data_IF_031991168635
#
_entry.id   IF_031991168635
#
_cell.length_a   1.000
_cell.length_b   1.000
_cell.length_c   1.000
_cell.angle_alpha   90.00
_cell.angle_beta   90.00
_cell.angle_gamma   90.00
#
_symmetry.space_group_name_H-M   'P 1'
#
loop_
_entity.id
_entity.type
_entity.pdbx_description
1 polymer ?
#
# COMPACT_ATOMS: atom_id res chain seq x y z
N UNK A 1 -26.11 -63.51 42.77
CA UNK A 1 -25.17 -61.97 41.74
C UNK A 1 -25.99 -62.29 40.64
N UNK A 2 -26.65 -61.73 40.11
CA UNK A 2 -26.87 -60.35 39.82
C UNK A 2 -26.39 -59.96 38.83
N UNK A 3 -26.33 -59.48 37.20
CA UNK A 3 -27.55 -58.97 36.63
C UNK A 3 -27.01 -57.82 35.28
N UNK A 4 -27.62 -58.21 34.23
CA UNK A 4 -27.86 -57.31 33.06
C UNK A 4 -26.93 -56.82 32.07
N UNK A 5 -27.13 -56.70 30.93
CA UNK A 5 -26.29 -56.35 29.57
C UNK A 5 -26.94 -55.02 29.94
N UNK A 6 -26.54 -54.24 28.46
CA UNK A 6 -26.78 -54.55 26.93
C UNK A 6 -26.28 -53.72 26.57
N UNK A 7 -26.26 -53.92 24.75
CA UNK A 7 -26.05 -52.82 23.65
C UNK A 7 -26.34 -51.45 23.87
N UNK A 8 -25.43 -50.30 23.16
CA UNK A 8 -25.88 -49.17 22.36
C UNK A 8 -24.91 -48.48 21.78
N UNK A 9 -24.82 -48.73 19.91
CA UNK A 9 -25.30 -47.37 18.99
C UNK A 9 -24.63 -46.38 19.87
N UNK A 10 -23.89 -45.87 18.79
CA UNK A 10 -23.11 -44.06 18.43
C UNK A 10 -22.93 -43.79 17.33
N UNK A 11 -23.71 -43.19 16.39
CA UNK A 11 -23.73 -41.59 15.34
C UNK A 11 -22.59 -41.89 14.88
N UNK A 12 -22.27 -42.14 13.37
CA UNK A 12 -21.49 -41.73 12.31
C UNK A 12 -21.83 -39.66 12.40
N UNK A 13 -21.10 -38.77 12.40
CA UNK A 13 -20.59 -37.43 12.19
C UNK A 13 -19.99 -37.52 11.16
N UNK A 14 -20.04 -36.84 10.26
CA UNK A 14 -19.34 -36.44 9.23
C UNK A 14 -18.65 -34.93 9.81
N UNK A 15 -17.58 -34.69 9.69
CA UNK A 15 -16.76 -33.87 10.20
C UNK A 15 -17.62 -32.69 8.48
N UNK A 16 -17.87 -31.78 9.43
CA UNK A 16 -18.14 -30.46 8.24
C UNK A 16 -17.02 -29.90 8.69
N UNK A 17 -15.96 -29.86 7.17
CA UNK A 17 -15.06 -29.07 7.12
C UNK A 17 -15.67 -27.32 6.55
N UNK A 18 -15.19 -26.85 7.47
CA UNK A 18 -15.84 -25.48 7.20
C UNK A 18 -14.70 -25.14 6.59
N UNK A 19 -13.84 -24.71 5.41
CA UNK A 19 -13.27 -24.07 5.18
C UNK A 19 -13.37 -22.25 5.47
N UNK A 20 -13.28 -21.77 6.67
CA UNK A 20 -12.70 -20.32 6.54
C UNK A 20 -11.58 -20.19 5.68
N UNK A 21 -12.12 -19.35 3.99
CA UNK A 21 -11.04 -18.22 3.57
C UNK A 21 -10.36 -17.54 4.50
N UNK A 22 -9.20 -17.30 4.84
CA UNK A 22 -8.54 -16.48 5.54
C UNK A 22 -7.56 -15.71 4.27
N UNK A 23 -8.39 -14.69 4.09
CA UNK A 23 -7.66 -13.39 2.65
C UNK A 23 -6.57 -13.12 3.53
N UNK A 24 -5.27 -13.48 3.20
CA UNK A 24 -4.06 -12.56 3.68
C UNK A 24 -4.24 -11.30 2.97
N UNK A 25 -4.73 -10.23 3.98
CA UNK A 25 -4.93 -9.02 4.48
C UNK A 25 -3.61 -8.40 4.90
N UNK A 26 -2.77 -8.12 4.24
CA UNK A 26 -1.51 -6.94 4.87
C UNK A 26 -2.27 -5.75 5.78
N UNK A 27 -2.93 -6.11 6.77
CA UNK A 27 -3.69 -4.89 7.68
C UNK A 27 -2.83 -4.57 8.41
N UNK A 28 -1.94 -3.65 8.91
CA UNK A 28 -1.17 -2.61 9.81
C UNK A 28 -1.68 -2.75 11.34
N UNK A 29 -1.99 -3.42 11.91
CA UNK A 29 -2.02 -3.26 13.51
C UNK A 29 -2.15 -4.34 14.24
N UNK A 30 -2.05 -5.75 14.21
CA UNK A 30 -2.66 -6.80 15.08
C UNK A 30 -1.15 -7.88 15.06
N UNK A 31 -0.84 -8.30 16.53
CA UNK A 31 0.21 -8.60 16.57
C UNK A 31 0.69 -10.35 15.79
N UNK A 32 2.54 -10.74 15.66
CA UNK A 32 2.27 -11.65 14.43
C UNK A 32 2.09 -12.62 15.45
N UNK A 33 1.64 -14.24 14.46
CA UNK A 33 1.78 -15.08 14.68
C UNK A 33 1.87 -15.96 13.69
N UNK A 34 3.15 -17.03 13.21
CA UNK A 34 2.65 -18.14 12.35
C UNK A 34 3.00 -18.37 10.80
N UNK A 35 3.88 -18.92 10.12
CA UNK A 35 4.09 -18.74 8.87
C UNK A 35 3.97 -20.55 9.05
N UNK A 36 3.53 -20.65 7.37
CA UNK A 36 3.72 -21.93 6.48
C UNK A 36 3.66 -21.48 5.37
N UNK A 37 4.67 -21.98 4.38
CA UNK A 37 4.20 -22.01 2.82
C UNK A 37 3.33 -23.18 2.59
N UNK A 38 2.59 -23.20 1.27
CA UNK A 38 2.75 -24.23 0.43
C UNK A 38 1.65 -23.45 -1.10
N UNK A 39 2.46 -23.82 -1.86
CA UNK A 39 2.35 -24.08 -2.93
C UNK A 39 0.82 -24.89 -3.57
N UNK A 40 0.22 -24.20 -4.45
CA UNK A 40 0.09 -25.05 -5.79
C UNK A 40 -1.74 -24.54 -6.60
N UNK A 41 -1.12 -24.60 -8.40
CA UNK A 41 -2.32 -25.15 -8.78
C UNK A 41 -3.63 -24.42 -9.21
N UNK A 42 -3.27 -23.71 -10.20
CA UNK A 42 -4.44 -23.13 -11.07
C UNK A 42 -4.57 -24.27 -11.76
N UNK A 43 -6.57 -24.64 -11.25
CA UNK A 43 -6.98 -25.68 -12.07
C UNK A 43 -8.02 -24.97 -13.45
N UNK A 44 -7.57 -24.96 -14.74
CA UNK A 44 -8.55 -24.83 -15.73
C UNK A 44 -9.61 -25.51 -15.83
N UNK A 45 -10.78 -24.90 -15.81
CA UNK A 45 -12.09 -25.15 -16.07
C UNK A 45 -12.11 -24.75 -17.55
N UNK A 46 -11.99 -25.34 -18.79
CA UNK A 46 -12.86 -24.70 -20.13
C UNK A 46 -14.12 -25.13 -19.89
N UNK A 47 -15.36 -24.26 -20.17
CA UNK A 47 -16.97 -24.38 -20.87
C UNK A 47 -16.96 -24.21 -21.98
N UNK A 48 -17.48 -25.33 -23.02
CA UNK A 48 -17.76 -25.26 -24.48
C UNK A 48 -19.13 -24.10 -24.49
N UNK A 49 -18.93 -22.83 -25.17
CA UNK A 49 -20.03 -22.21 -25.48
C UNK A 49 -20.44 -22.98 -26.65
N UNK A 50 -21.61 -23.58 -27.18
CA UNK A 50 -22.37 -24.00 -28.07
C UNK A 50 -22.76 -22.72 -28.82
N UNK A 51 -22.58 -22.39 -30.24
CA UNK A 51 -23.18 -21.73 -31.13
C UNK A 51 -24.79 -21.61 -31.73
N UNK A 52 -25.40 -20.58 -31.18
CA UNK A 52 -26.26 -20.81 -32.44
C UNK A 52 -26.67 -19.14 -33.38
N UNK A 53 -26.40 -18.89 -33.99
CA UNK A 53 -26.66 -17.72 -35.23
C UNK A 53 -27.96 -17.36 -34.69
N UNK A 54 -28.30 -16.13 -34.44
CA UNK A 54 -29.30 -15.57 -35.39
C UNK A 54 -29.27 -13.93 -35.56
N UNK A 55 -29.08 -13.41 -36.83
CA UNK A 55 -28.66 -12.32 -37.39
C UNK A 55 -30.30 -11.40 -36.65
N UNK A 56 -30.06 -10.10 -36.04
CA UNK A 56 -30.95 -9.30 -36.40
C UNK A 56 -30.38 -7.98 -36.65
N UNK A 57 -30.55 -7.50 -37.80
CA UNK A 57 -29.95 -6.27 -38.33
C UNK A 57 -31.18 -4.93 -37.21
N UNK A 58 -30.09 -4.44 -36.09
CA UNK A 58 -30.64 -2.83 -35.84
C UNK A 58 -30.37 -1.98 -35.77
N UNK A 59 -29.57 -1.31 -36.83
CA UNK A 59 -28.72 -0.07 -36.50
C UNK A 59 -29.07 0.61 -35.11
N UNK A 60 -28.09 0.80 -34.38
CA UNK A 60 -28.29 1.67 -33.33
C UNK A 60 -26.70 2.93 -33.34
N UNK A 61 -26.95 4.05 -33.16
CA UNK A 61 -26.42 5.31 -33.47
C UNK A 61 -24.93 5.04 -32.72
N UNK A 62 -23.69 5.28 -33.53
CA UNK A 62 -22.43 5.15 -32.37
C UNK A 62 -22.01 6.80 -32.66
N UNK A 63 -23.21 7.46 -31.89
CA UNK A 63 -22.78 8.43 -30.90
C UNK A 63 -21.71 7.95 -29.73
N UNK A 64 -20.41 8.77 -30.42
CA UNK A 64 -19.46 9.32 -29.35
C UNK A 64 -19.94 9.79 -28.68
N UNK A 65 -20.65 10.17 -27.46
CA UNK A 65 -20.78 11.05 -26.41
C UNK A 65 -19.31 11.73 -26.09
N UNK A 66 -18.46 12.11 -26.77
CA UNK A 66 -17.88 13.19 -25.97
C UNK A 66 -18.21 13.84 -24.83
N UNK A 67 -18.11 13.50 -23.38
CA UNK A 67 -18.43 14.68 -22.87
C UNK A 67 -17.41 15.71 -22.90
N UNK A 68 -18.57 16.87 -22.86
CA UNK A 68 -18.02 18.44 -23.03
C UNK A 68 -17.83 18.52 -22.36
N UNK A 69 -16.01 18.12 -21.59
CA UNK A 69 -15.33 18.61 -21.10
C UNK A 69 -15.25 19.66 -19.94
N UNK A 70 -15.61 20.49 -19.21
CA UNK A 70 -15.01 21.85 -19.03
C UNK A 70 -13.59 22.04 -18.81
N UNK A 71 -13.09 23.08 -19.82
CA UNK A 71 -11.50 23.67 -19.60
C UNK A 71 -10.88 23.47 -17.96
N UNK A 72 -11.77 24.08 -17.86
CA UNK A 72 -11.64 24.78 -16.39
C UNK A 72 -12.80 24.50 -15.26
N UNK A 73 -12.43 24.80 -14.20
CA UNK A 73 -13.52 24.25 -12.73
C UNK A 73 -13.92 22.76 -13.20
N UNK A 74 -14.71 22.69 -12.26
CA UNK A 74 -15.30 21.13 -11.63
C UNK A 74 -15.34 20.09 -12.43
N UNK A 75 -15.30 18.99 -12.61
CA UNK A 75 -16.13 18.00 -14.15
C UNK A 75 -17.00 16.74 -12.96
N UNK A 76 -18.36 17.15 -13.31
CA UNK A 76 -19.02 16.26 -12.92
C UNK A 76 -19.70 14.94 -13.68
N UNK A 77 -18.92 14.05 -13.37
CA UNK A 77 -19.26 12.68 -14.50
C UNK A 77 -20.40 12.10 -14.29
N UNK A 78 -21.01 12.26 -13.13
CA UNK A 78 -22.69 12.02 -12.95
C UNK A 78 -22.52 12.48 -11.79
N UNK A 79 -24.09 11.78 -11.04
CA UNK A 79 -24.35 12.46 -9.86
C UNK A 79 -23.68 12.13 -8.38
N UNK A 80 -22.71 11.01 -8.32
CA UNK A 80 -22.28 10.13 -7.38
C UNK A 80 -20.79 10.67 -7.55
N UNK A 81 -20.28 10.64 -8.48
CA UNK A 81 -18.48 11.16 -8.85
C UNK A 81 -18.14 12.69 -9.46
N UNK A 82 -17.73 13.31 -8.81
CA UNK A 82 -17.05 14.62 -9.52
C UNK A 82 -15.65 14.87 -9.36
N UNK A 83 -15.34 15.42 -9.98
CA UNK A 83 -13.80 15.58 -10.58
C UNK A 83 -13.65 17.07 -9.66
N UNK A 84 -12.77 17.48 -8.84
CA UNK A 84 -12.44 19.22 -8.39
C UNK A 84 -12.36 20.22 -9.18
N UNK A 85 -12.51 21.52 -8.91
CA UNK A 85 -12.04 22.62 -9.63
C UNK A 85 -10.27 22.77 -9.91
N UNK A 86 -9.93 21.86 -9.00
CA UNK A 86 -8.33 22.40 -9.40
C UNK A 86 -7.94 21.09 -9.88
N UNK A 87 -8.56 20.35 -10.23
CA UNK A 87 -8.48 18.66 -10.47
C UNK A 87 -7.51 18.06 -9.93
N UNK A 88 -7.39 18.09 -9.30
CA UNK A 88 -6.99 16.98 -8.25
C UNK A 88 -7.22 16.07 -7.08
N UNK A 89 -8.75 15.85 -7.02
CA UNK A 89 -9.56 15.17 -6.25
C UNK A 89 -10.60 14.96 -6.70
N UNK A 90 -11.01 13.73 -6.97
CA UNK A 90 -11.95 13.16 -7.05
C UNK A 90 -13.60 12.68 -5.70
N UNK A 91 -14.22 13.51 -5.71
CA UNK A 91 -14.89 12.80 -4.56
C UNK A 91 -16.32 11.87 -4.91
N UNK A 92 -16.32 10.45 -4.18
CA UNK A 92 -17.51 9.56 -5.20
C UNK A 92 -17.76 9.22 -4.17
N UNK A 93 -19.43 9.70 -3.80
CA UNK A 93 -20.41 9.46 -3.27
C UNK A 93 -20.91 8.02 -2.80
N UNK A 94 -20.97 6.96 -2.09
CA UNK A 94 -21.04 6.05 -1.84
C UNK A 94 -22.62 6.09 -0.63
N UNK A 95 -23.57 4.71 -0.79
CA UNK A 95 -24.22 4.21 -0.54
C UNK A 95 -23.96 4.17 1.06
N UNK A 96 -24.69 4.51 2.34
CA UNK A 96 -24.15 4.38 3.88
C UNK A 96 -23.62 3.22 3.96
N UNK A 97 -24.22 2.07 4.06
CA UNK A 97 -23.97 0.45 3.13
C UNK A 97 -22.29 0.16 2.95
N UNK A 98 -21.92 0.90 2.09
CA UNK A 98 -20.64 0.62 1.37
C UNK A 98 -19.89 1.06 2.48
N UNK A 99 -20.15 2.51 2.66
CA UNK A 99 -19.10 3.21 3.07
C UNK A 99 -18.60 2.21 4.86
N UNK A 100 -19.88 2.08 5.54
CA UNK A 100 -19.43 1.21 6.66
C UNK A 100 -18.49 0.21 6.34
N UNK A 101 -18.63 -0.47 5.61
CA UNK A 101 -17.74 -1.86 4.80
C UNK A 101 -16.28 -1.18 4.58
N UNK A 102 -16.09 0.14 4.39
CA UNK A 102 -14.56 0.75 4.30
C UNK A 102 -14.03 1.47 5.70
N UNK A 103 -15.13 1.31 7.20
CA UNK A 103 -14.98 2.14 8.32
C UNK A 103 -14.87 0.33 8.98
N UNK A 104 -15.20 -0.82 8.95
CA UNK A 104 -14.69 -1.76 9.32
C UNK A 104 -13.75 -2.88 8.74
N UNK A 105 -13.10 -2.29 7.58
CA UNK A 105 -11.61 -2.70 7.23
C UNK A 105 -12.08 -3.92 6.17
N UNK A 106 -13.41 -3.81 5.61
CA UNK A 106 -13.72 -4.81 4.47
C UNK A 106 -14.27 -4.22 3.49
N UNK A 107 -13.95 -2.78 3.28
CA UNK A 107 -14.14 -2.15 1.99
C UNK A 107 -13.97 -2.37 0.59
N UNK A 108 -14.87 -2.43 -0.13
CA UNK A 108 -14.05 -2.79 -2.10
C UNK A 108 -13.14 -2.04 -2.70
N UNK A 109 -11.79 -2.16 -2.73
CA UNK A 109 -11.33 -1.28 -3.47
C UNK A 109 -11.55 -1.11 -5.00
N UNK A 110 -12.20 -2.44 -5.21
CA UNK A 110 -11.95 -2.53 -6.95
C UNK A 110 -12.97 -2.14 -7.65
N UNK A 111 -14.11 -2.19 -6.50
CA UNK A 111 -15.66 -1.01 -6.57
C UNK A 111 -14.58 0.10 -7.32
N UNK A 112 -14.08 1.14 -6.15
CA UNK A 112 -13.20 2.82 -6.52
C UNK A 112 -12.98 2.83 -7.80
N UNK A 113 -11.59 1.53 -8.04
CA UNK A 113 -10.88 1.85 -9.01
C UNK A 113 -11.22 1.52 -10.33
N UNK A 114 -12.43 0.29 -10.45
CA UNK A 114 -13.62 0.57 -12.11
C UNK A 114 -14.17 1.54 -12.04
N UNK A 115 -14.76 2.00 -10.63
CA UNK A 115 -15.61 3.28 -11.03
C UNK A 115 -14.69 4.62 -11.36
N UNK A 116 -13.26 4.85 -10.81
CA UNK A 116 -12.63 5.61 -11.69
C UNK A 116 -12.28 5.42 -13.53
N UNK A 117 -11.59 4.37 -13.31
CA UNK A 117 -11.74 4.02 -14.79
C UNK A 117 -13.06 3.82 -16.02
N UNK A 118 -13.83 4.08 -15.17
CA UNK A 118 -15.10 4.41 -16.57
C UNK A 118 -14.51 5.79 -16.68
N UNK A 119 -13.92 6.73 -16.42
CA UNK A 119 -13.90 8.42 -16.67
C UNK A 119 -12.49 8.73 -17.01
N UNK A 120 -11.57 7.52 -16.24
CA UNK A 120 -10.21 8.15 -16.57
C UNK A 120 -9.30 7.11 -17.00
N UNK A 121 -8.90 7.85 -18.18
CA UNK A 121 -7.47 6.57 -18.62
C UNK A 121 -6.61 6.20 -17.93
N UNK A 122 -5.63 4.66 -18.53
CA UNK A 122 -4.97 4.17 -17.29
C UNK A 122 -3.70 5.27 -17.58
N UNK A 123 -3.67 6.09 -17.12
CA UNK A 123 -2.10 7.14 -16.46
C UNK A 123 -1.46 6.90 -14.76
N UNK A 124 -2.28 6.13 -14.18
CA UNK A 124 -1.98 6.42 -12.71
C UNK A 124 -1.36 5.55 -12.01
N UNK A 125 0.36 5.48 -11.37
CA UNK A 125 0.62 4.56 -10.75
C UNK A 125 -0.04 4.43 -9.27
N UNK A 126 -0.72 5.14 -8.80
CA UNK A 126 -1.23 5.05 -7.71
C UNK A 126 -2.96 5.46 -7.54
N UNK A 127 -3.96 4.53 -7.37
CA UNK A 127 -5.14 5.23 -6.69
C UNK A 127 -5.32 5.84 -5.02
N UNK A 128 -5.47 6.94 -4.83
CA UNK A 128 -5.88 6.94 -3.37
C UNK A 128 -7.01 6.96 -3.21
N UNK A 129 -7.24 6.17 -2.17
CA UNK A 129 -9.08 6.42 -1.61
C UNK A 129 -8.95 6.63 -0.34
N UNK A 130 -9.42 8.06 -0.05
CA UNK A 130 -9.57 8.46 1.67
C UNK A 130 -11.13 8.38 2.16
N UNK A 131 -11.34 8.14 3.79
CA UNK A 131 -12.43 8.39 3.93
C UNK A 131 -12.49 10.02 4.89
N UNK A 132 -13.56 10.75 5.26
CA UNK A 132 -13.70 11.62 5.47
C UNK A 132 -13.70 12.08 7.19
N UNK A 133 -13.22 10.74 7.83
CA UNK A 133 -13.38 10.35 9.28
C UNK A 133 -12.60 11.41 9.74
N UNK A 134 -13.10 12.48 10.94
CA UNK A 134 -12.69 13.44 12.02
C UNK A 134 -11.68 12.70 12.61
N UNK A 135 -11.87 11.15 13.33
CA UNK A 135 -10.89 10.09 13.95
C UNK A 135 -11.23 9.01 13.65
N UNK A 136 -10.09 8.03 13.96
CA UNK A 136 -10.01 6.85 13.22
C UNK A 136 -11.07 6.14 13.52
N UNK A 137 -11.52 4.90 12.93
CA UNK A 137 -12.39 3.69 13.92
C UNK A 137 -11.45 3.34 14.31
N UNK A 138 -11.82 2.89 15.74
CA UNK A 138 -11.06 1.79 16.86
C UNK A 138 -10.54 0.91 16.10
N UNK A 139 -10.75 0.18 15.37
CA UNK A 139 -10.20 -1.27 14.86
C UNK A 139 -9.77 -1.15 13.84
N UNK A 140 -9.88 -0.28 13.13
CA UNK A 140 -9.06 -0.05 11.78
C UNK A 140 -7.97 -0.29 11.37
N UNK A 141 -7.15 0.16 10.36
CA UNK A 141 -5.47 0.31 10.65
C UNK A 141 -5.57 1.83 10.64
N UNK A 142 -4.17 2.85 10.00
CA UNK A 142 -3.92 4.05 10.20
C UNK A 142 -4.14 3.90 8.23
N UNK A 143 -3.58 3.15 7.58
CA UNK A 143 -3.24 3.09 6.18
C UNK A 143 -3.24 1.93 6.29
N UNK A 144 -3.51 1.02 5.00
CA UNK A 144 -3.72 0.07 3.75
C UNK A 144 -3.01 -0.11 2.01
N UNK A 145 -1.61 -0.50 2.32
CA UNK A 145 -1.56 -0.15 0.50
C UNK A 145 -1.72 -2.22 0.09
N UNK A 146 -2.74 -1.62 -1.07
CA UNK A 146 -2.64 -2.69 -1.53
C UNK A 146 -2.30 -3.16 -3.00
N UNK A 147 -0.83 -3.93 -2.72
CA UNK A 147 -0.03 -3.95 -4.24
C UNK A 147 -1.02 -5.06 -4.90
N UNK A 148 -0.72 -4.15 -6.45
CA UNK A 148 -1.64 -4.81 -7.69
C UNK A 148 -0.30 -5.03 -8.72
N UNK A 149 0.44 -4.75 -8.94
CA UNK A 149 1.69 -5.04 -9.39
C UNK A 149 2.88 -5.02 -8.65
N UNK A 150 4.18 -5.62 -9.51
CA UNK A 150 5.18 -5.25 -9.15
C UNK A 150 6.17 -5.73 -10.44
N UNK A 151 6.85 -4.45 -10.89
CA UNK A 151 8.03 -4.91 -12.13
C UNK A 151 9.31 -5.12 -11.77
N UNK A 152 9.56 -4.56 -10.91
CA UNK A 152 10.75 -4.50 -10.44
C UNK A 152 11.16 -5.55 -9.86
N UNK A 153 12.78 -5.83 -10.48
CA UNK A 153 13.10 -7.52 -10.23
C UNK A 153 15.15 -6.91 -9.39
N UNK A 154 15.39 -8.50 -8.50
CA UNK A 154 16.27 -7.84 -7.46
C UNK A 154 16.10 -7.24 -6.21
N UNK A 155 14.54 -7.71 -6.19
CA UNK A 155 13.95 -7.16 -5.12
C UNK A 155 13.95 -8.04 -3.62
N UNK A 156 14.03 -9.39 -4.32
CA UNK A 156 13.99 -10.90 -3.22
C UNK A 156 12.42 -11.08 -3.45
N UNK A 157 11.38 -10.58 -4.33
CA UNK A 157 10.21 -11.10 -4.90
C UNK A 157 9.95 -11.10 -6.37
N UNK A 158 9.46 -12.02 -6.55
CA UNK A 158 8.95 -12.39 -8.35
C UNK A 158 7.97 -10.92 -8.81
N UNK A 159 8.10 -11.39 -10.28
CA UNK A 159 6.98 -9.94 -10.83
C UNK A 159 5.83 -10.71 -11.19
N UNK A 160 4.98 -9.30 -10.98
CA UNK A 160 3.74 -9.92 -10.91
C UNK A 160 2.45 -8.73 -11.62
N UNK A 161 1.62 -9.09 -12.30
CA UNK A 161 0.72 -7.87 -12.51
C UNK A 161 -0.83 -8.22 -12.36
N UNK A 162 -1.56 -7.73 -11.29
CA UNK A 162 -2.84 -8.21 -11.61
C UNK A 162 -3.73 -6.91 -11.36
N UNK A 163 -3.43 -5.99 -12.71
CA UNK A 163 -3.75 -4.50 -12.60
C UNK A 163 -5.00 -4.95 -13.49
N UNK A 164 -5.56 -5.74 -14.32
CA UNK A 164 -6.75 -5.99 -15.08
C UNK A 164 -8.02 -6.36 -13.87
N UNK A 165 -7.18 -6.66 -12.82
CA UNK A 165 -8.43 -7.51 -11.71
C UNK A 165 -8.72 -5.74 -10.83
N UNK A 166 -8.10 -4.67 -11.20
CA UNK A 166 -9.16 -3.35 -10.47
C UNK A 166 -8.89 -2.51 -12.34
N UNK A 167 -8.96 -3.11 -12.57
CA UNK A 167 -9.79 -2.40 -14.34
C UNK A 167 -8.78 -1.34 -15.10
N UNK A 168 -7.39 -1.62 -14.67
CA UNK A 168 -6.06 -0.54 -15.01
C UNK A 168 -5.70 -1.89 -16.35
N UNK A 169 -4.53 -0.97 -16.98
CA UNK A 169 -4.22 -1.71 -18.51
C UNK A 169 -2.73 -2.14 -18.03
N UNK A 170 -2.50 -1.64 -16.78
CA UNK A 170 -1.10 -2.03 -16.54
C UNK A 170 -0.08 -1.24 -16.14
N UNK A 171 -0.67 -0.06 -16.13
CA UNK A 171 -0.21 0.95 -15.20
C UNK A 171 -0.36 1.01 -13.31
N UNK A 172 -1.17 0.39 -12.78
CA UNK A 172 -1.56 0.89 -11.76
C UNK A 172 -0.79 0.00 -10.50
N UNK A 173 -0.19 0.18 -9.82
CA UNK A 173 0.59 -0.23 -8.71
C UNK A 173 0.59 -0.66 -7.12
N UNK A 174 -0.62 0.36 -7.00
CA UNK A 174 -1.16 0.34 -5.27
C UNK A 174 -2.13 1.07 -5.68
N UNK A 175 -3.25 0.67 -4.59
CA UNK A 175 -4.31 0.99 -4.06
C UNK A 175 -4.13 1.79 -2.70
N UNK A 176 -3.87 2.51 -2.56
CA UNK A 176 -3.99 2.92 -0.73
C UNK A 176 -5.37 3.78 -0.45
N UNK A 177 -5.41 3.00 0.57
CA UNK A 177 -6.21 3.40 1.77
C UNK A 177 -6.42 3.94 3.17
N UNK A 178 -6.77 4.99 3.26
CA UNK A 178 -6.53 5.98 4.42
C UNK A 178 -7.87 6.42 5.09
N UNK A 179 -8.52 5.91 6.50
CA UNK A 179 -9.70 6.62 7.07
C UNK A 179 -10.00 8.22 6.89
N UNK A 180 -8.78 8.42 6.90
CA UNK A 180 -8.95 10.40 7.14
C UNK A 180 -8.45 10.83 6.27
N UNK A 181 -8.49 11.84 5.50
CA UNK A 181 -8.23 12.46 5.05
C UNK A 181 -6.46 13.22 5.48
N UNK A 182 -6.31 14.09 6.89
CA UNK A 182 -5.40 14.46 7.44
C UNK A 182 -4.25 13.79 7.49
N UNK A 183 -4.18 12.47 6.96
CA UNK A 183 -2.88 11.09 7.00
C UNK A 183 -2.16 11.14 5.62
N UNK A 184 -2.91 12.56 4.70
CA UNK A 184 -1.37 12.78 3.59
C UNK A 184 -0.27 13.93 4.34
N UNK A 185 -0.80 14.36 5.32
CA UNK A 185 -0.06 15.43 5.80
C UNK A 185 0.98 15.13 7.14
N UNK A 186 0.13 13.72 8.35
CA UNK A 186 0.26 13.64 9.48
C UNK A 186 1.08 11.78 9.34
N UNK A 187 0.55 11.35 7.97
CA UNK A 187 0.69 9.95 7.91
C UNK A 187 -0.06 9.01 8.22
N UNK A 188 0.09 7.45 8.11
CA UNK A 188 1.17 6.98 7.57
C UNK A 188 1.12 7.15 6.02
N UNK A 189 1.05 8.05 4.94
CA UNK A 189 1.17 8.24 3.76
C UNK A 189 2.30 7.90 3.00
N UNK A 190 3.18 8.57 3.60
CA UNK A 190 4.92 7.87 2.90
C UNK A 190 4.88 6.67 3.24
N UNK A 191 4.30 6.02 4.42
CA UNK A 191 5.04 4.64 4.61
C UNK A 191 4.21 3.55 3.53
N UNK A 192 2.70 4.27 3.66
CA UNK A 192 1.80 3.24 2.76
C UNK A 192 2.73 3.15 1.38
N UNK A 193 3.19 4.09 0.39
CA UNK A 193 3.85 4.07 -0.41
C UNK A 193 5.12 3.24 -0.54
N UNK A 194 5.50 3.23 0.50
CA UNK A 194 6.80 2.58 0.89
C UNK A 194 6.68 1.22 0.80
N UNK A 195 5.50 0.64 0.92
CA UNK A 195 5.08 -0.87 0.80
C UNK A 195 4.97 -1.30 -0.31
N UNK A 196 5.08 -0.63 -1.61
CA UNK A 196 5.42 -0.42 -3.25
C UNK A 196 6.78 -1.82 -3.29
N UNK A 197 7.66 -1.23 -1.96
CA UNK A 197 9.18 -1.84 -2.21
C UNK A 197 9.54 -1.92 -1.69
N UNK A 198 8.51 -2.99 -0.40
CA UNK A 198 8.83 -3.14 1.31
C UNK A 198 9.07 -4.40 1.07
N UNK A 199 9.63 -4.98 2.01
CA UNK A 199 10.70 -5.74 2.66
C UNK A 199 9.64 -7.26 1.90
N UNK A 200 10.38 -7.85 0.86
CA UNK A 200 9.64 -9.09 0.32
C UNK A 200 10.89 -10.12 0.34
N UNK A 201 11.68 -10.25 1.71
CA UNK A 201 12.84 -11.41 1.05
C UNK A 201 14.15 -10.97 0.78
N UNK A 202 14.59 -9.25 0.66
CA UNK A 202 15.55 -8.62 0.18
C UNK A 202 16.60 -8.57 1.50
N UNK A 203 16.08 -8.37 3.02
CA UNK A 203 17.10 -9.03 4.00
C UNK A 203 16.49 -10.09 5.00
N UNK A 204 16.46 -10.68 5.49
CA UNK A 204 15.80 -11.37 6.69
C UNK A 204 14.99 -10.75 7.38
N UNK A 205 14.04 -11.02 7.74
CA UNK A 205 12.83 -10.35 8.64
C UNK A 205 12.40 -10.96 9.53
N UNK A 206 12.04 -10.75 10.68
CA UNK A 206 10.54 -11.15 11.54
C UNK A 206 9.05 -10.72 11.48
N UNK A 207 9.65 -9.49 10.60
CA UNK A 207 8.27 -8.01 10.49
C UNK A 207 8.07 -8.79 8.91
N UNK A 208 7.18 -9.29 8.62
CA UNK A 208 6.31 -9.24 7.30
C UNK A 208 5.90 -7.78 6.53
N UNK A 209 6.63 -7.59 5.50
CA UNK A 209 6.78 -6.18 4.64
C UNK A 209 7.09 -4.84 4.95
N UNK A 210 8.50 -5.31 6.13
CA UNK A 210 8.96 -4.57 7.03
C UNK A 210 10.41 -4.41 7.62
N UNK A 211 11.26 -3.71 7.55
CA UNK A 211 12.65 -4.01 7.65
C UNK A 211 12.87 -4.67 9.16
N UNK A 212 11.80 -4.55 10.35
CA UNK A 212 12.29 -5.07 11.26
C UNK A 212 13.05 -4.40 12.11
N UNK A 213 14.44 -5.12 12.71
CA UNK A 213 15.39 -4.87 13.66
C UNK A 213 16.75 -5.12 12.51
N UNK A 214 16.70 -4.28 11.68
CA UNK A 214 17.71 -3.95 10.68
C UNK A 214 17.69 -2.43 10.37
N UNK A 215 18.96 -1.90 10.27
CA UNK A 215 19.49 -0.43 10.13
C UNK A 215 19.05 0.30 8.89
N UNK A 216 17.80 0.00 8.65
CA UNK A 216 16.86 0.74 7.46
C UNK A 216 16.90 1.89 7.58
N UNK A 217 16.62 2.47 9.10
CA UNK A 217 15.63 3.95 10.02
C UNK A 217 15.05 4.27 8.84
N UNK A 218 13.82 3.54 7.89
CA UNK A 218 13.15 4.31 7.40
C UNK A 218 11.51 4.04 7.21
N UNK A 219 10.57 4.30 6.43
CA UNK A 219 9.46 4.10 6.93
C UNK A 219 8.79 3.05 7.13
N UNK A 220 9.48 1.99 6.80
CA UNK A 220 8.83 0.82 7.11
C UNK A 220 9.41 -0.30 8.48
N UNK A 221 10.20 1.08 9.47
CA UNK A 221 10.85 0.85 10.51
C UNK A 221 12.09 0.63 10.32
N UNK A 222 12.88 0.21 11.19
CA UNK A 222 14.50 -0.06 11.74
C UNK A 222 15.09 0.66 12.24
N UNK A 223 16.26 0.60 12.53
CA UNK A 223 17.28 2.22 13.44
C UNK A 223 18.05 2.46 12.53
N UNK A 224 18.65 3.42 13.38
CA UNK A 224 19.94 4.16 12.03
C UNK A 224 21.40 3.74 12.86
N UNK A 225 21.00 3.58 14.42
CA UNK A 225 22.69 3.72 15.28
C UNK A 225 21.68 2.30 16.03
N UNK A 226 22.88 1.29 16.41
CA UNK A 226 22.80 0.05 17.35
C UNK A 226 23.33 0.10 18.40
N UNK A 227 23.26 0.09 19.62
CA UNK A 227 24.34 0.10 20.84
C UNK A 227 24.31 -1.78 21.33
N UNK A 228 25.16 -2.14 21.28
CA UNK A 228 25.70 -3.10 22.02
C UNK A 228 25.66 -3.10 23.58
N UNK A 229 24.70 -3.72 24.51
CA UNK A 229 24.43 -3.79 25.70
C UNK A 229 25.06 -4.91 26.78
N UNK A 230 25.89 -6.11 25.97
CA UNK A 230 26.23 -7.18 26.34
C UNK A 230 25.00 -8.22 26.26
N UNK A 231 25.60 -9.01 26.65
CA UNK A 231 24.66 -10.63 26.70
C UNK A 231 23.58 -10.88 25.86
N UNK A 232 24.12 -10.73 23.77
CA UNK A 232 23.23 -10.14 23.26
C UNK A 232 21.84 -9.47 23.27
N UNK A 233 22.17 -8.41 23.71
CA UNK A 233 21.15 -7.73 24.22
C UNK A 233 21.54 -5.78 23.62
N UNK A 234 20.76 -5.44 22.17
CA UNK A 234 20.93 -4.71 21.83
C UNK A 234 20.32 -2.77 21.89
N UNK A 235 20.34 -2.19 21.76
CA UNK A 235 19.87 -0.41 22.11
C UNK A 235 19.60 -0.36 20.55
N UNK A 236 18.55 0.09 20.02
CA UNK A 236 18.04 0.51 18.58
C UNK A 236 18.15 1.64 18.83
N UNK A 237 18.29 3.08 17.64
CA UNK A 237 18.17 4.42 17.95
C UNK A 237 17.64 5.17 16.76
N UNK A 238 17.14 5.39 16.86
CA UNK A 238 16.41 6.65 15.58
C UNK A 238 16.65 7.98 15.91
N UNK A 239 17.57 8.88 15.07
CA UNK A 239 18.14 10.13 14.66
C UNK A 239 18.66 10.36 16.40
N UNK A 240 19.50 9.96 16.70
CA UNK A 240 20.20 9.44 18.00
C UNK A 240 19.76 9.56 19.15
N UNK A 241 18.40 9.05 19.43
CA UNK A 241 17.71 8.81 20.70
C UNK A 241 17.12 7.10 20.57
N UNK A 242 17.09 7.00 22.06
CA UNK A 242 16.65 5.27 22.07
C UNK A 242 15.44 5.20 21.93
N UNK A 243 15.51 4.31 21.43
CA UNK A 243 13.79 3.55 20.43
C UNK A 243 13.73 3.83 18.46
N UNK A 244 13.29 2.78 18.32
CA UNK A 244 12.61 2.86 16.95
C UNK A 244 11.35 1.58 16.85
N UNK A 245 10.69 1.74 15.63
CA UNK A 245 9.66 1.01 15.26
C UNK A 245 9.81 -0.35 14.43
N UNK A 246 9.95 -1.45 14.52
CA UNK A 246 9.89 -2.48 13.78
C UNK A 246 9.25 -2.77 12.62
N UNK A 247 7.96 -2.00 12.81
CA UNK A 247 7.23 -1.76 11.88
C UNK A 247 7.40 -0.22 10.96
N UNK A 248 7.34 0.52 11.73
CA UNK A 248 7.05 1.72 11.30
C UNK A 248 7.98 2.87 11.99
N UNK A 249 8.55 3.92 11.24
CA UNK A 249 9.13 4.91 11.75
C UNK A 249 8.08 6.46 11.71
N UNK A 250 7.99 7.53 12.65
CA UNK A 250 7.66 8.50 12.64
C UNK A 250 6.19 8.99 11.71
N UNK A 251 5.45 8.15 11.06
CA UNK A 251 5.09 8.63 10.24
C UNK A 251 5.33 9.51 9.04
N UNK A 252 4.68 10.42 8.93
CA UNK A 252 5.23 11.47 7.76
C UNK A 252 6.76 12.02 8.47
N UNK A 253 7.15 12.11 9.27
CA UNK A 253 8.14 12.82 10.21
C UNK A 253 9.29 12.70 9.80
N UNK A 254 9.73 11.05 9.00
CA UNK A 254 11.00 10.52 8.41
C UNK A 254 11.29 10.59 7.20
N UNK A 255 12.06 10.74 6.88
CA UNK A 255 12.30 10.53 5.55
C UNK A 255 12.95 9.13 4.78
N UNK A 256 13.00 8.59 4.08
CA UNK A 256 13.28 7.29 3.38
C UNK A 256 14.72 6.95 3.38
N UNK A 257 15.00 5.60 4.13
CA UNK A 257 15.90 4.85 4.29
C UNK A 257 16.83 4.56 3.22
N UNK A 258 18.31 4.18 3.30
CA UNK A 258 18.79 4.15 1.89
C UNK A 258 18.16 2.70 1.16
N UNK A 259 17.80 1.84 1.96
CA UNK A 259 18.15 0.38 1.42
C UNK A 259 16.15 0.98 0.71
N UNK A 260 15.11 1.70 1.18
CA UNK A 260 14.38 2.27 0.59
C UNK A 260 14.46 2.91 -0.34
N UNK A 261 15.24 4.01 -0.76
CA UNK A 261 15.72 4.32 -2.10
C UNK A 261 16.41 3.38 -3.11
N UNK A 262 17.18 2.39 -2.23
CA UNK A 262 17.72 1.63 -3.47
C UNK A 262 16.51 0.77 -4.03
N UNK A 263 15.35 0.26 -2.90
CA UNK A 263 14.25 -0.51 -3.65
C UNK A 263 13.67 0.17 -4.60
N UNK A 264 13.11 1.75 -3.81
CA UNK A 264 12.42 2.51 -5.72
C UNK A 264 13.48 2.97 -6.00
N UNK A 265 14.75 2.90 -6.62
CA UNK A 265 15.89 2.94 -7.24
C UNK A 265 16.14 4.68 -8.14
N UNK A 266 16.30 4.94 -6.43
CA UNK A 266 16.66 6.07 -6.80
C UNK A 266 17.79 6.89 -5.88
N UNK A 267 18.85 5.73 -5.35
CA UNK A 267 20.27 5.59 -5.45
C UNK A 267 20.23 3.87 -6.17
N UNK A 268 21.98 4.44 -6.50
CA UNK A 268 22.60 2.80 -6.64
C UNK A 268 23.22 2.01 -6.05
N UNK A 269 23.55 0.70 -6.45
CA UNK A 269 24.33 -0.34 -5.25
C UNK A 269 25.56 0.38 -5.10
N UNK A 270 26.23 1.41 -5.19
CA UNK A 270 27.65 1.91 -4.92
C UNK A 270 26.97 3.22 -4.02
N UNK A 271 25.63 3.54 -3.75
CA UNK A 271 25.53 4.81 -3.03
C UNK A 271 24.51 3.70 -1.68
N UNK A 272 24.30 2.26 -1.58
CA UNK A 272 23.98 1.48 -0.74
C UNK A 272 24.35 1.10 0.31
N UNK A 273 24.53 1.73 1.73
CA UNK A 273 25.54 1.29 2.87
C UNK A 273 25.05 -0.06 2.98
N UNK A 274 26.25 -1.11 4.06
CA UNK A 274 25.94 -2.07 4.36
C UNK A 274 24.88 -2.30 5.45
N UNK A 275 23.53 -3.06 5.06
CA UNK A 275 22.53 -3.43 6.26
C UNK A 275 23.12 -3.95 7.07
N UNK A 276 22.85 -3.36 8.89
CA UNK A 276 23.46 -4.27 10.04
C UNK A 276 21.40 -4.84 10.32
N UNK A 277 21.40 -6.27 10.39
CA UNK A 277 20.34 -7.05 10.46
C UNK A 277 20.34 -8.06 11.65
N UNK A 278 19.29 -7.91 12.64
CA UNK A 278 19.43 -8.50 13.80
C UNK A 278 18.79 -9.84 13.36
N UNK A 279 19.82 -10.91 13.79
CA UNK A 279 19.08 -12.42 13.69
C UNK A 279 18.38 -12.97 15.16
N UNK A 280 17.25 -13.42 14.24
CA UNK A 280 16.62 -14.16 15.59
C UNK A 280 15.88 -13.03 16.85
N UNK A 281 15.28 -11.78 16.47
CA UNK A 281 15.23 -10.39 17.01
C UNK A 281 14.12 -11.13 18.12
N UNK A 282 14.30 -10.87 19.36
CA UNK A 282 12.82 -10.82 20.41
C UNK A 282 13.10 -9.49 20.83
N UNK A 283 12.04 -8.94 20.71
CA UNK A 283 11.70 -7.21 21.88
C UNK A 283 11.77 -7.21 22.78
N UNK A 284 12.43 -6.59 23.61
CA UNK A 284 12.04 -6.74 25.46
C UNK A 284 10.91 -5.21 26.04
N UNK A 285 11.13 -5.01 26.86
CA UNK A 285 9.52 -4.60 27.60
C UNK A 285 10.79 -2.83 27.00
N UNK A 286 11.77 -2.51 27.15
CA UNK A 286 12.51 -1.38 26.91
C UNK A 286 12.69 -1.01 25.37
N UNK A 287 11.73 0.43 25.23
CA UNK A 287 11.76 0.85 23.82
C UNK A 287 13.04 0.51 23.50
N UNK A 288 13.06 0.19 22.48
CA UNK A 288 14.07 0.34 21.23
C UNK A 288 15.18 -1.18 21.15
N UNK A 289 14.79 -1.66 22.83
CA UNK A 289 15.95 -2.51 23.23
C UNK A 289 15.26 -4.00 22.63
N UNK A 290 16.09 -4.91 22.13
CA UNK A 290 16.03 -6.12 22.06
C UNK A 290 17.25 -7.03 22.33
N UNK A 291 16.90 -8.55 22.19
CA UNK A 291 18.17 -9.22 22.18
C UNK A 291 18.29 -9.77 20.47
N UNK A 292 19.45 -10.23 20.22
CA UNK A 292 19.53 -11.11 18.91
C UNK A 292 20.61 -12.17 19.17
N UNK A 293 20.71 -13.35 18.16
CA UNK A 293 21.87 -14.17 17.93
C UNK A 293 23.11 -13.98 17.50
N UNK A 294 22.58 -12.67 16.72
CA UNK A 294 23.93 -11.89 16.25
C UNK A 294 23.33 -10.55 15.35
N UNK A 295 24.27 -10.21 15.28
CA UNK A 295 24.17 -8.98 13.83
C UNK A 295 24.70 -9.21 12.48
N UNK A 296 24.12 -9.60 11.87
CA UNK A 296 24.64 -10.06 10.16
C UNK A 296 24.94 -8.47 9.64
N UNK A 297 25.39 -8.66 8.31
CA UNK A 297 26.43 -7.57 7.53
C UNK A 297 25.64 -7.87 6.18
N UNK A 298 24.36 -7.17 5.59
CA UNK A 298 24.58 -7.59 4.17
C UNK A 298 25.09 -5.95 3.21
N UNK A 299 25.93 -5.96 2.11
CA UNK A 299 26.16 -5.39 1.38
C UNK A 299 25.27 -5.47 0.12
N UNK A 300 25.04 -4.10 -0.55
CA UNK A 300 24.87 -4.35 -1.91
C UNK A 300 25.56 -5.53 -2.72
N UNK A 301 26.77 -5.45 -3.15
CA UNK A 301 27.19 -7.27 -3.48
C UNK A 301 26.28 -8.28 -3.07
N UNK A 302 26.23 -8.31 -1.83
CA UNK A 302 25.37 -9.53 -1.07
C UNK A 302 23.85 -10.01 -1.76
N UNK A 303 22.94 -8.51 -1.99
CA UNK A 303 21.72 -8.67 -2.23
C UNK A 303 21.80 -8.91 -3.92
N UNK A 304 23.16 -8.13 -4.41
CA UNK A 304 22.58 -8.31 -5.90
C UNK A 304 23.23 -10.17 -6.25
N UNK A 305 23.88 -10.28 -4.99
CA UNK A 305 24.84 -12.11 -5.58
C UNK A 305 23.22 -13.02 -5.02
N UNK A 306 22.69 -12.67 -4.40
CA UNK A 306 21.39 -13.51 -4.15
C UNK A 306 20.08 -13.40 -4.66
N UNK A 307 19.97 -11.79 -5.08
CA UNK A 307 18.59 -11.61 -6.06
C UNK A 307 18.44 -11.41 -6.65
N UNK A 308 20.24 -10.79 -7.76
CA UNK A 308 20.12 -10.12 -8.94
C UNK A 308 20.31 -8.96 -8.73
N UNK A 309 21.19 -8.06 -9.91
CA UNK A 309 20.19 -6.54 -10.09
C UNK A 309 19.47 -6.21 -9.92
N UNK A 310 19.03 -4.91 -9.37
CA UNK A 310 17.50 -4.35 -9.30
C UNK A 310 17.54 -3.74 -10.80
N UNK A 311 16.39 -4.29 -11.62
CA UNK A 311 15.49 -3.76 -12.56
C UNK A 311 13.94 -3.19 -12.51
N UNK A 312 14.35 -2.40 -13.32
CA UNK A 312 15.10 -1.37 -14.07
C UNK A 312 16.60 -0.68 -13.25
N UNK A 313 17.31 -0.10 -13.67
CA UNK A 313 18.12 0.43 -12.78
C UNK A 313 17.75 1.96 -12.27
N UNK A 314 18.99 2.37 -11.59
CA UNK A 314 18.77 3.77 -10.69
C UNK A 314 18.36 4.52 -12.30
N UNK A 315 19.18 4.79 -13.42
CA UNK A 315 19.22 5.12 -14.52
C UNK A 315 17.93 5.85 -14.88
N UNK A 316 17.14 3.88 -14.95
CA UNK A 316 16.19 3.77 -15.87
C UNK A 316 14.96 3.98 -15.45
N UNK A 317 14.64 3.48 -13.90
CA UNK A 317 13.75 3.83 -12.73
C UNK A 317 12.87 5.00 -12.67
N UNK A 318 11.36 4.46 -12.65
CA UNK A 318 10.44 6.18 -12.79
C UNK A 318 11.15 6.80 -11.59
N UNK A 319 10.82 8.25 -11.46
CA UNK A 319 10.99 9.31 -10.68
C UNK A 319 9.99 9.98 -10.60
N UNK A 320 9.04 10.31 -11.49
CA UNK A 320 7.94 10.72 -11.03
C UNK A 320 6.56 9.73 -11.27
N UNK A 321 5.91 9.87 -9.95
CA UNK A 321 4.67 9.31 -9.94
C UNK A 321 3.41 9.30 -10.20
N UNK A 322 2.24 8.79 -10.49
CA UNK A 322 0.87 9.71 -10.77
C UNK A 322 -0.11 9.30 -9.87
N UNK A 323 -0.72 10.05 -9.05
CA UNK A 323 -1.56 9.06 -8.48
C UNK A 323 -3.55 9.91 -8.40
N UNK A 324 -4.08 9.28 -8.37
CA UNK A 324 -5.55 9.79 -8.56
C UNK A 324 -6.02 9.96 -7.10
N UNK A 325 -6.10 10.82 -6.65
CA UNK A 325 -6.93 10.97 -5.25
C UNK A 325 -8.13 10.73 -5.24
N UNK A 326 -9.56 10.00 -4.78
CA UNK A 326 -10.54 9.84 -4.66
C UNK A 326 -11.02 10.35 -3.09
N UNK A 327 -11.89 10.76 -2.79
CA UNK A 327 -12.26 10.67 -1.44
C UNK A 327 -13.89 10.11 -1.64
N UNK A 328 -13.93 9.02 -0.78
CA UNK A 328 -15.27 8.43 -0.74
C UNK A 328 -15.86 9.24 0.72
N UNK A 329 -17.35 9.50 0.44
CA UNK A 329 -17.97 9.59 1.49
C UNK A 329 -19.76 9.74 1.67
N UNK A 330 -20.62 9.61 1.87
CA UNK A 330 -21.91 9.80 1.96
C UNK A 330 -22.64 10.57 1.34
N UNK A 331 -22.55 11.91 1.02
CA UNK A 331 -22.73 13.07 0.83
C UNK A 331 -21.50 13.32 0.18
N UNK A 332 -21.88 14.77 -0.74
CA UNK A 332 -21.11 15.76 -1.56
C UNK A 332 -20.22 16.05 -0.08
N UNK A 333 -18.69 16.81 -0.39
CA UNK A 333 -18.09 16.81 0.74
C UNK A 333 -17.84 18.52 0.47
N UNK A 334 -17.76 18.84 1.63
CA UNK A 334 -17.89 20.88 1.53
C UNK A 334 -16.61 21.40 1.08
N UNK A 335 -17.27 22.69 0.48
CA UNK A 335 -15.21 23.20 -0.09
C UNK A 335 -14.41 23.51 1.01
N UNK A 336 -14.98 23.42 2.09
CA UNK A 336 -13.61 23.48 2.98
C UNK A 336 -12.97 22.12 3.15
N UNK A 337 -13.86 20.83 3.15
CA UNK A 337 -12.77 19.55 3.59
C UNK A 337 -11.85 19.75 2.16
N UNK A 338 -12.83 19.77 0.85
CA UNK A 338 -12.18 19.72 -0.42
C UNK A 338 -10.66 20.66 -0.60
N UNK A 339 -10.68 21.82 0.14
CA UNK A 339 -10.18 22.63 0.21
C UNK A 339 -8.22 22.51 1.16
N UNK A 340 -9.03 21.56 2.15
CA UNK A 340 -7.68 20.68 2.96
C UNK A 340 -7.47 19.59 2.58
N UNK A 341 -7.93 19.24 1.47
CA UNK A 341 -7.35 17.87 0.75
C UNK A 341 -6.77 18.29 -0.02
N UNK A 342 -6.74 19.36 -0.92
CA UNK A 342 -5.95 19.54 -2.18
C UNK A 342 -5.05 20.49 -1.66
N UNK A 343 -4.91 21.80 -0.74
CA UNK A 343 -4.09 22.00 0.33
C UNK A 343 -2.17 21.39 0.42
N UNK A 344 -3.12 19.53 1.21
CA UNK A 344 -2.37 18.65 1.83
C UNK A 344 -1.84 18.14 0.41
N UNK A 345 -2.35 18.03 -0.64
CA UNK A 345 -1.87 17.27 -2.01
C UNK A 345 -0.72 18.22 -2.41
N UNK A 346 -1.15 19.22 -2.45
CA UNK A 346 -0.20 20.66 -3.50
C UNK A 346 1.29 20.66 -2.08
N UNK A 347 0.75 20.35 -1.09
CA UNK A 347 2.56 20.45 0.05
C UNK A 347 3.29 19.17 -0.20
N UNK A 348 2.08 18.09 -0.63
CA UNK A 348 2.88 16.76 -0.47
C UNK A 348 3.64 16.16 -1.79
N UNK A 349 2.85 17.20 -2.40
CA UNK A 349 3.93 16.62 -4.24
C UNK A 349 4.80 18.16 -4.60
N UNK A 350 5.04 19.13 -3.65
CA UNK A 350 5.43 20.82 -4.71
C UNK A 350 7.56 20.23 -3.96
N UNK A 351 8.11 20.45 -5.05
CA UNK A 351 9.76 19.91 -4.63
C UNK A 351 9.93 21.16 -4.28
N UNK A 352 9.57 21.56 -2.92
CA UNK A 352 10.03 22.55 -1.97
C UNK A 352 9.65 21.96 -0.59
N UNK A 353 10.05 22.15 0.39
CA UNK A 353 9.62 21.65 1.76
C UNK A 353 7.86 22.68 1.75
N UNK A 354 7.68 21.72 2.39
CA UNK A 354 5.62 22.23 2.40
C UNK A 354 5.88 23.20 4.01
N UNK A 355 4.70 23.94 3.07
CA UNK A 355 4.36 25.24 3.95
C UNK A 355 4.83 25.06 5.74
N UNK A 356 4.74 25.76 6.50
CA UNK A 356 4.71 25.96 7.89
C UNK A 356 3.46 24.97 8.16
N UNK A 357 2.40 24.91 8.48
CA UNK A 357 0.93 24.12 8.69
C UNK A 357 1.39 22.19 8.84
N UNK A 358 2.58 22.15 8.16
CA UNK A 358 3.20 20.47 8.28
C UNK A 358 4.26 20.45 9.07
N UNK A 359 4.58 21.88 10.02
CA UNK A 359 5.54 21.65 11.15
C UNK A 359 6.54 20.71 10.76
N UNK A 360 6.82 19.60 11.22
CA UNK A 360 8.22 19.30 10.64
C UNK A 360 7.68 17.67 9.78
N UNK A 361 6.80 17.66 9.20
CA UNK A 361 6.36 16.27 8.60
C UNK A 361 7.19 16.72 6.76
N UNK A 362 7.70 15.43 6.04
CA UNK A 362 7.93 15.88 5.00
C UNK A 362 7.10 15.34 3.97
N UNK A 363 7.51 15.96 3.19
CA UNK A 363 6.42 15.86 1.73
C UNK A 363 7.12 14.73 0.91
N UNK A 364 6.63 14.07 -0.14
CA UNK A 364 7.35 12.78 -0.71
C UNK A 364 8.54 13.44 -1.22
N UNK A 365 8.94 14.38 -1.52
CA UNK A 365 10.49 14.96 -2.55
C UNK A 365 11.62 15.44 -1.16
N UNK A 366 11.22 15.72 -0.45
CA UNK A 366 12.10 15.44 1.05
C UNK A 366 12.28 14.88 1.50
N UNK A 367 11.19 14.02 1.25
CA UNK A 367 11.25 12.40 1.99
C UNK A 367 12.17 11.26 1.19
N UNK A 368 12.18 11.35 -0.14
CA UNK A 368 13.17 11.18 -1.22
C UNK A 368 14.65 11.84 -1.15
N UNK A 369 15.28 12.51 -0.31
CA UNK A 369 16.49 13.25 -0.63
C UNK A 369 16.41 14.09 -2.07
N UNK A 370 15.36 14.46 -2.16
CA UNK A 370 14.77 15.22 -3.50
C UNK A 370 14.98 14.46 -4.77
N UNK A 371 15.27 13.32 -4.84
CA UNK A 371 15.23 12.54 -6.36
C UNK A 371 13.45 12.09 -6.84
N UNK A 372 12.79 12.03 -5.76
CA UNK A 372 11.28 11.89 -6.96
C UNK A 372 10.08 13.03 -6.06
N UNK A 373 9.06 12.58 -7.52
CA UNK A 373 8.12 13.78 -6.81
C UNK A 373 6.76 12.84 -7.37
N UNK A 374 5.59 13.17 -6.44
CA UNK A 374 4.42 12.73 -7.29
C UNK A 374 3.64 14.18 -7.65
N UNK A 375 2.44 13.73 -8.68
CA UNK A 375 1.66 14.57 -9.62
C UNK A 375 0.09 13.81 -8.81
N UNK A 376 -0.87 14.68 -8.57
CA UNK A 376 -2.20 14.33 -8.37
C UNK A 376 -2.81 14.76 -9.63
N UNK A 377 -2.41 15.87 -10.60
CA UNK A 377 -3.38 16.45 -11.18
C UNK A 377 -3.49 15.92 -12.63
N UNK A 378 -4.61 15.80 -12.17
CA UNK A 378 -5.78 15.34 -13.74
C UNK A 378 -6.28 16.13 -14.57
N UNK A 379 -5.00 15.79 -16.19
CA UNK A 379 -5.33 16.75 -17.24
C UNK A 379 -6.70 16.38 -17.91
N UNK A 380 -6.87 17.62 -18.47
CA UNK A 380 -7.95 16.63 -19.77
C UNK A 380 -7.73 15.35 -20.55
N UNK A 381 -6.49 15.32 -20.83
CA UNK A 381 -6.00 13.98 -21.67
C UNK A 381 -5.51 12.61 -20.85
N UNK A 382 -6.17 12.68 -19.50
CA UNK A 382 -6.53 11.98 -18.62
C UNK A 382 -7.61 11.22 -18.21
N UNK A 383 -8.59 12.16 -19.05
CA UNK A 383 -10.02 11.75 -18.91
C UNK A 383 -10.55 11.25 -20.29
N UNK A 384 -11.21 9.87 -20.41
CA UNK A 384 -12.09 9.61 -21.71
C UNK A 384 -13.14 9.84 -22.39
#
# INVERSE_FOLDING_TARGET
MKTIGPHRISFTLPYLFVFAFLFYITSCSKDASILTEQEDAVSEDTEEMNDDSSNDDTSNDNSSDTMDIPPTGAVVFNQDFTLDATRSVANYVLPQSDYNLFLEGEGNLKQVSEKAYQYFKDDFDYIIILSVEAVKPPDLFFGRSTLVQNQVQGLGSNTYDNSATYGSEGKLKSIIYMPRTEYIKSGPFLHEIAHSWGNKGIIPTTVGGHWGYASVAGQLGGFDEIEDLGNNTYQGKLNGQNGFGAFANGGNSVIYGDLELYAMGLIGADELEPIQVAVNPEGTQAYGQFTADAIGIYTAQDLINEHGARVPSTADSQKVFKALTIVISTEAISQEKMDEVTSNLDNFSRQAAPDASWGSTKNFWLATKEKATFDFTVTQGNIK
#
